data_IF_393027250389
#
_entry.id   IF_393027250389
#
_cell.length_a   1.000
_cell.length_b   1.000
_cell.length_c   1.000
_cell.angle_alpha   90.00
_cell.angle_beta   90.00
_cell.angle_gamma   90.00
#
_symmetry.space_group_name_H-M   'P 1'
#
loop_
_entity.id
_entity.type
_entity.pdbx_description
1 polymer ?
#
# COMPACT_ATOMS: atom_id res chain seq x y z
N UNK A 1 11.48 -3.32 -4.20
CA UNK A 1 10.98 -1.50 -4.96
C UNK A 1 12.02 -1.00 -5.61
N UNK A 2 11.82 -0.05 -6.66
CA UNK A 2 12.86 0.32 -7.35
C UNK A 2 12.91 2.29 -6.82
N UNK A 3 13.87 2.50 -6.61
CA UNK A 3 13.64 4.45 -6.42
C UNK A 3 14.50 4.85 -6.98
N UNK A 4 14.74 5.61 -7.42
CA UNK A 4 15.30 7.13 -8.30
C UNK A 4 17.02 7.34 -7.64
N UNK A 5 17.66 7.18 -8.45
CA UNK A 5 19.03 7.36 -7.51
C UNK A 5 19.37 9.16 -7.80
N UNK A 6 18.15 9.99 -7.87
CA UNK A 6 18.61 11.70 -7.90
C UNK A 6 18.12 11.99 -7.01
N UNK A 7 16.51 11.88 -6.49
CA UNK A 7 15.68 12.29 -5.64
C UNK A 7 15.15 11.24 -4.97
N UNK A 8 15.27 10.04 -4.49
CA UNK A 8 14.76 8.81 -3.62
C UNK A 8 13.05 8.61 -4.01
N UNK A 9 12.71 8.85 -4.76
CA UNK A 9 11.14 8.78 -5.07
C UNK A 9 11.20 7.77 -5.67
N UNK A 10 10.05 7.43 -5.40
CA UNK A 10 9.47 5.51 -6.07
C UNK A 10 9.84 5.26 -7.86
N UNK A 11 10.31 4.81 -8.27
CA UNK A 11 10.08 5.18 -10.14
C UNK A 11 8.76 4.10 -10.27
N UNK A 12 8.56 4.74 -11.12
CA UNK A 12 6.86 3.61 -11.43
C UNK A 12 7.35 3.37 -13.72
N UNK A 13 7.01 2.44 -13.58
CA UNK A 13 6.85 1.63 -15.09
C UNK A 13 6.04 2.69 -16.32
N UNK A 14 6.64 3.21 -17.50
CA UNK A 14 6.19 3.47 -18.22
C UNK A 14 6.66 3.17 -19.41
N UNK A 15 6.62 2.71 -20.65
CA UNK A 15 6.53 2.31 -21.94
C UNK A 15 8.39 1.49 -21.98
N UNK A 16 8.04 0.46 -21.00
CA UNK A 16 9.26 -0.53 -20.79
C UNK A 16 10.55 0.56 -20.39
N UNK A 17 10.41 1.12 -19.55
CA UNK A 17 11.41 2.16 -18.96
C UNK A 17 10.57 2.33 -17.52
N UNK A 18 11.91 2.81 -16.58
CA UNK A 18 10.97 3.00 -15.38
C UNK A 18 11.42 5.46 -15.28
N UNK A 19 10.28 5.25 -14.63
CA UNK A 19 10.46 7.12 -14.67
C UNK A 19 10.01 7.65 -13.42
N UNK A 20 10.60 8.57 -13.10
CA UNK A 20 10.29 9.25 -12.03
C UNK A 20 9.61 10.58 -12.03
N UNK A 21 8.49 10.23 -11.31
CA UNK A 21 7.99 11.70 -11.22
C UNK A 21 8.64 12.88 -11.06
N UNK A 22 9.36 12.92 -9.72
CA UNK A 22 9.97 13.86 -9.47
C UNK A 22 10.80 15.05 -10.17
N UNK A 23 12.04 14.34 -10.64
CA UNK A 23 13.07 14.81 -11.47
C UNK A 23 13.44 14.63 -13.09
N UNK A 24 11.82 13.72 -13.41
CA UNK A 24 11.45 13.08 -14.90
C UNK A 24 12.69 12.38 -15.76
N UNK A 25 13.82 11.57 -14.57
CA UNK A 25 14.17 10.71 -15.30
C UNK A 25 13.68 10.01 -15.90
N UNK A 26 14.38 9.29 -17.06
CA UNK A 26 14.18 8.29 -17.29
C UNK A 26 15.24 7.05 -17.07
N UNK A 27 14.96 5.68 -17.12
CA UNK A 27 16.19 4.57 -16.49
C UNK A 27 15.29 3.61 -17.48
N UNK A 28 16.34 2.59 -18.10
CA UNK A 28 16.17 1.53 -18.92
C UNK A 28 15.79 0.29 -17.90
N UNK A 29 14.98 -0.61 -18.41
CA UNK A 29 14.60 -1.53 -17.37
C UNK A 29 15.73 -3.06 -17.61
N UNK A 30 16.19 -3.29 -17.09
CA UNK A 30 16.74 -5.02 -17.20
C UNK A 30 15.64 -5.91 -18.01
N UNK A 31 16.27 -6.58 -18.87
CA UNK A 31 15.66 -7.82 -19.16
C UNK A 31 14.74 -8.93 -18.44
N UNK A 32 15.39 -8.60 -17.53
CA UNK A 32 14.95 -9.90 -15.98
C UNK A 32 13.12 -9.26 -15.62
N UNK A 33 13.27 -7.66 -15.37
CA UNK A 33 12.24 -6.78 -15.00
C UNK A 33 10.96 -6.29 -16.45
N UNK A 34 11.53 -6.59 -17.63
CA UNK A 34 10.80 -6.20 -18.65
C UNK A 34 9.87 -7.70 -18.87
N UNK A 35 10.39 -9.28 -18.09
CA UNK A 35 9.70 -10.43 -18.49
C UNK A 35 9.26 -10.53 -17.13
N UNK A 36 9.08 -9.94 -15.67
CA UNK A 36 8.61 -9.98 -14.74
C UNK A 36 7.17 -9.01 -15.04
N UNK A 37 7.29 -7.88 -15.59
CA UNK A 37 6.17 -7.19 -15.87
C UNK A 37 5.09 -7.73 -16.87
N UNK A 38 5.71 -8.35 -18.08
CA UNK A 38 5.31 -8.82 -18.92
C UNK A 38 4.23 -10.16 -18.43
N UNK A 39 4.80 -11.25 -17.52
CA UNK A 39 3.80 -12.06 -16.55
C UNK A 39 2.80 -11.41 -15.92
N UNK A 40 3.33 -9.82 -15.19
CA UNK A 40 1.96 -9.60 -14.28
C UNK A 40 0.86 -8.75 -15.17
N UNK A 41 1.34 -8.42 -16.14
CA UNK A 41 0.31 -7.83 -17.29
C UNK A 41 -0.69 -9.04 -17.67
N UNK A 42 -0.28 -10.26 -17.94
CA UNK A 42 -0.41 -11.80 -18.26
C UNK A 42 -1.35 -12.62 -17.28
N UNK A 43 -1.32 -11.77 -16.01
CA UNK A 43 -2.23 -12.96 -14.92
C UNK A 43 -3.54 -13.22 -15.27
N UNK A 44 -4.02 -14.00 -16.15
CA UNK A 44 -4.77 -15.30 -16.09
C UNK A 44 -5.40 -15.32 -15.20
N UNK A 45 -6.36 -14.76 -14.20
CA UNK A 45 -7.60 -15.07 -13.56
C UNK A 45 -7.92 -16.73 -14.21
N UNK A 46 -8.00 -17.33 -13.55
CA UNK A 46 -8.84 -18.81 -14.18
C UNK A 46 -10.25 -18.23 -13.02
N UNK A 47 -10.93 -17.77 -13.87
CA UNK A 47 -12.75 -17.65 -13.14
C UNK A 47 -13.22 -19.00 -12.62
N UNK A 48 -12.50 -19.86 -12.25
CA UNK A 48 -13.20 -21.06 -11.35
C UNK A 48 -12.99 -20.24 -9.94
N UNK A 49 -12.56 -19.26 -9.62
CA UNK A 49 -12.63 -18.69 -8.71
C UNK A 49 -13.78 -17.85 -8.12
N UNK A 50 -14.85 -18.74 -8.19
CA UNK A 50 -16.27 -18.41 -7.80
C UNK A 50 -15.82 -18.78 -6.45
N UNK A 51 -15.17 -18.87 -5.80
CA UNK A 51 -15.38 -18.54 -4.41
C UNK A 51 -16.01 -17.52 -3.67
N UNK A 52 -17.45 -17.34 -3.03
CA UNK A 52 -17.87 -16.13 -2.83
C UNK A 52 -16.80 -15.80 -2.12
N UNK A 53 -16.48 -14.57 -2.16
CA UNK A 53 -15.85 -13.59 -1.01
C UNK A 53 -16.69 -13.53 0.43
N UNK A 54 -16.53 -14.88 1.14
CA UNK A 54 -17.34 -14.95 2.43
C UNK A 54 -16.98 -13.95 3.40
N UNK A 55 -17.68 -12.72 3.50
CA UNK A 55 -17.92 -11.61 4.71
C UNK A 55 -18.44 -12.08 5.62
N UNK A 56 -18.03 -13.04 6.65
CA UNK A 56 -18.23 -13.42 8.22
C UNK A 56 -18.80 -12.19 8.19
N UNK A 57 -19.57 -12.35 8.77
CA UNK A 57 -20.68 -10.73 9.04
C UNK A 57 -19.09 -9.94 10.21
N UNK A 58 -19.14 -8.42 9.61
CA UNK A 58 -17.97 -7.66 10.92
C UNK A 58 -17.97 -8.13 11.65
N UNK A 59 -17.20 -8.86 12.53
CA UNK A 59 -16.74 -8.83 14.02
C UNK A 59 -16.92 -7.33 14.29
N UNK A 60 -18.54 -7.52 14.95
CA UNK A 60 -18.73 -5.76 15.91
C UNK A 60 -17.95 -5.93 16.91
N UNK A 61 -16.17 -5.60 16.87
CA UNK A 61 -15.55 -5.58 17.86
C UNK A 61 -16.43 -4.99 18.76
N UNK A 62 -16.27 -5.08 19.61
CA UNK A 62 -17.06 -5.07 20.92
C UNK A 62 -16.61 -3.55 21.47
N UNK A 63 -17.28 -2.47 20.94
CA UNK A 63 -16.99 -0.97 20.84
C UNK A 63 -16.12 -0.69 23.00
N UNK A 64 -14.82 -0.48 22.76
CA UNK A 64 -14.06 0.01 23.76
C UNK A 64 -14.75 0.53 25.18
N UNK A 65 -14.54 -0.35 26.35
CA UNK A 65 -15.72 0.49 27.07
C UNK A 65 -15.01 1.79 27.35
N UNK A 66 -16.28 2.19 27.90
CA UNK A 66 -16.16 3.53 28.33
C UNK A 66 -15.12 4.39 29.39
N UNK A 67 -14.85 3.13 30.38
CA UNK A 67 -13.61 2.84 31.04
C UNK A 67 -11.96 2.99 30.34
N UNK A 68 -12.03 2.19 29.09
CA UNK A 68 -10.56 1.81 28.07
C UNK A 68 -10.84 3.32 27.59
N UNK A 69 -11.58 3.76 27.04
CA UNK A 69 -11.62 4.86 26.42
C UNK A 69 -10.95 6.35 27.12
N UNK A 70 -12.06 6.02 28.49
CA UNK A 70 -11.17 7.71 29.15
C UNK A 70 -9.98 7.29 30.06
N UNK A 71 -9.52 5.55 30.09
CA UNK A 71 -8.43 5.59 30.27
C UNK A 71 -6.67 6.11 29.22
N UNK A 72 -7.64 5.50 27.86
CA UNK A 72 -6.45 5.89 26.55
C UNK A 72 -6.59 8.15 26.54
N UNK A 73 -7.90 8.31 26.55
CA UNK A 73 -8.00 9.92 26.75
C UNK A 73 -7.13 10.44 28.16
N UNK A 74 -7.11 9.78 29.20
CA UNK A 74 -6.29 10.26 30.25
C UNK A 74 -4.66 10.35 30.05
N UNK A 75 -4.41 9.32 29.37
CA UNK A 75 -3.20 8.99 29.04
C UNK A 75 -2.42 9.71 28.72
N UNK A 76 -3.22 9.61 26.92
CA UNK A 76 -2.46 10.82 26.14
C UNK A 76 -2.77 12.42 26.31
N UNK A 77 -3.66 13.07 27.18
CA UNK A 77 -3.71 14.22 27.83
C UNK A 77 -2.19 14.12 28.50
N UNK A 78 -1.76 13.40 29.29
CA UNK A 78 -0.51 13.64 29.68
C UNK A 78 0.76 13.08 29.32
N UNK A 79 0.66 13.22 27.93
CA UNK A 79 1.88 13.47 27.02
C UNK A 79 0.77 14.88 25.75
N UNK A 80 0.45 15.81 26.53
CA UNK A 80 0.32 16.93 26.05
C UNK A 80 -0.30 17.43 24.56
N UNK A 81 -1.28 15.87 24.01
CA UNK A 81 -2.25 16.05 22.89
C UNK A 81 -3.12 16.58 22.98
N UNK A 82 -2.87 17.33 23.04
CA UNK A 82 -4.55 18.14 22.96
C UNK A 82 -5.03 18.46 21.28
N UNK A 83 -6.17 17.64 20.76
CA UNK A 83 -6.68 17.61 19.83
C UNK A 83 -7.53 19.02 20.03
N UNK A 84 -7.45 19.60 19.10
CA UNK A 84 -8.25 21.32 18.65
C UNK A 84 -9.14 20.87 17.77
#
# INVERSE_FOLDING_TARGET
>A
MRFCPVCNNLLYTKDNKLFCRICHSEFEMDEKDKINLKLRKFIKHELNDLDPIIIRKRIKNKQISLQDRKAFEDFFKEYGYSSS
#
